data_IF_935983758711
#
_entry.id   IF_935983758711
#
_cell.length_a   1.000
_cell.length_b   1.000
_cell.length_c   1.000
_cell.angle_alpha   90.00
_cell.angle_beta   90.00
_cell.angle_gamma   90.00
#
_symmetry.space_group_name_H-M   'P 1'
#
loop_
_entity.id
_entity.type
_entity.pdbx_description
1 polymer ?
#
# COMPACT_ATOMS: atom_id res chain seq x y z
N UNK A 1 4.63 -15.40 13.49
CA UNK A 1 3.62 -15.55 14.18
C UNK A 1 2.65 -16.35 13.69
N UNK A 2 2.06 -16.12 12.69
CA UNK A 2 1.13 -17.11 11.71
C UNK A 2 1.46 -18.06 11.60
N UNK A 3 2.97 -18.10 11.08
CA UNK A 3 3.26 -19.29 10.63
C UNK A 3 3.66 -20.12 11.56
N UNK A 4 3.96 -20.06 12.48
CA UNK A 4 4.64 -20.63 13.51
C UNK A 4 3.52 -21.15 14.83
N UNK A 5 2.34 -20.25 14.99
CA UNK A 5 0.94 -20.70 15.98
C UNK A 5 0.45 -21.05 15.33
N UNK A 6 -0.43 -20.68 14.18
CA UNK A 6 -1.79 -21.53 13.62
C UNK A 6 -1.54 -22.85 13.07
N UNK A 7 -2.24 -23.61 13.55
CA UNK A 7 -1.84 -25.14 12.82
C UNK A 7 -2.74 -24.74 11.78
N UNK A 8 -1.81 -25.78 10.50
CA UNK A 8 -2.27 -25.67 8.93
C UNK A 8 -1.64 -24.30 8.31
N UNK A 9 -1.35 -23.08 9.20
CA UNK A 9 -1.68 -21.94 7.84
C UNK A 9 0.14 -22.30 6.85
N UNK A 10 0.92 -22.73 7.55
CA UNK A 10 2.06 -22.91 6.72
C UNK A 10 2.01 -24.04 5.60
N UNK A 11 0.51 -24.63 5.28
CA UNK A 11 0.42 -25.46 3.99
C UNK A 11 -0.25 -24.76 3.11
N UNK A 12 -0.11 -23.51 3.51
CA UNK A 12 -1.38 -22.63 2.62
C UNK A 12 -0.02 -22.38 1.43
N UNK A 13 -0.06 -22.71 0.11
CA UNK A 13 0.86 -22.00 -0.68
C UNK A 13 0.47 -20.42 -1.10
N UNK A 14 -0.35 -19.83 -0.53
CA UNK A 14 -0.04 -18.75 -0.22
C UNK A 14 -0.88 -17.78 0.51
N UNK A 15 0.18 -17.55 1.53
CA UNK A 15 -0.10 -17.23 3.36
C UNK A 15 -1.20 -15.78 2.77
N UNK A 16 -0.53 -15.60 1.61
CA UNK A 16 -1.50 -14.14 1.48
C UNK A 16 -3.06 -14.15 1.18
N UNK A 17 -3.63 -15.24 0.89
CA UNK A 17 -5.32 -14.82 0.40
C UNK A 17 -5.48 -14.67 1.67
N UNK A 18 -5.35 -14.89 3.08
CA UNK A 18 -5.79 -14.27 4.18
C UNK A 18 -5.94 -12.77 3.91
N UNK A 19 -5.36 -11.90 3.74
CA UNK A 19 -5.27 -10.55 3.48
C UNK A 19 -6.43 -10.40 2.91
N UNK A 20 -7.26 -10.94 1.63
CA UNK A 20 -8.01 -10.91 0.68
C UNK A 20 -10.00 -10.16 1.88
N UNK A 21 -9.90 -11.36 2.47
CA UNK A 21 -10.83 -10.94 3.63
C UNK A 21 -10.81 -10.36 4.54
N UNK A 22 -9.59 -9.34 4.56
CA UNK A 22 -9.45 -7.68 4.96
C UNK A 22 -9.75 -7.00 4.16
N UNK A 23 -8.93 -7.16 3.32
CA UNK A 23 -9.35 -5.88 1.98
C UNK A 23 -10.64 -6.29 1.58
N UNK A 24 -11.41 -7.28 1.68
CA UNK A 24 -13.09 -6.75 1.73
C UNK A 24 -13.88 -6.11 2.42
N UNK A 25 -13.54 -6.38 3.56
CA UNK A 25 -14.55 -6.15 5.22
C UNK A 25 -14.16 -4.83 5.81
N UNK A 26 -12.64 -4.60 5.98
CA UNK A 26 -12.93 -3.07 5.61
C UNK A 26 -13.13 -1.94 4.85
N UNK A 27 -13.11 -2.36 3.60
CA UNK A 27 -13.96 -1.15 3.11
C UNK A 27 -15.19 -1.12 3.07
N UNK A 28 -15.92 -2.66 3.07
CA UNK A 28 -17.31 -3.02 3.58
C UNK A 28 -17.87 -2.44 5.06
N UNK A 29 -17.25 -2.51 5.88
CA UNK A 29 -17.57 -1.87 7.84
C UNK A 29 -17.40 -0.43 7.08
N UNK A 30 -16.61 0.42 6.40
CA UNK A 30 -15.94 1.81 6.74
C UNK A 30 -17.22 2.18 5.49
N UNK A 31 -18.03 1.46 4.85
CA UNK A 31 -19.37 2.17 3.97
C UNK A 31 -20.54 1.75 4.78
N UNK A 32 -20.22 0.97 5.57
CA UNK A 32 -21.86 0.56 6.19
C UNK A 32 -21.72 1.91 7.48
N UNK A 33 -20.36 2.39 8.37
CA UNK A 33 -20.19 3.20 9.24
C UNK A 33 -20.56 4.72 8.58
N UNK A 34 -20.48 4.64 7.24
CA UNK A 34 -21.03 6.17 6.30
C UNK A 34 -22.20 5.89 5.90
N UNK A 35 -22.83 5.24 5.86
CA UNK A 35 -24.42 4.94 5.64
C UNK A 35 -24.78 5.12 6.94
N UNK A 36 -24.63 4.37 8.32
CA UNK A 36 -25.34 4.40 9.38
C UNK A 36 -24.79 6.34 9.94
N UNK A 37 -24.07 6.59 9.48
CA UNK A 37 -23.52 8.54 9.68
C UNK A 37 -24.41 9.26 8.81
N UNK A 38 -24.91 8.45 7.89
CA UNK A 38 -26.42 9.67 6.98
C UNK A 38 -27.68 9.91 8.00
N UNK A 39 -27.81 8.08 8.08
CA UNK A 39 -29.04 8.03 8.02
C UNK A 39 -29.59 8.57 9.25
N UNK A 40 -28.85 8.04 10.13
CA UNK A 40 -28.71 8.48 11.23
C UNK A 40 -27.53 9.61 12.25
N UNK A 41 -27.65 11.09 11.57
CA UNK A 41 -26.57 12.31 12.17
C UNK A 41 -26.34 12.59 13.00
N UNK A 42 -27.28 12.28 14.61
CA UNK A 42 -26.83 12.20 16.02
C UNK A 42 -26.07 11.47 16.04
N UNK A 43 -26.15 9.90 15.21
CA UNK A 43 -24.90 9.22 15.90
C UNK A 43 -23.06 9.57 15.96
N UNK A 44 -22.91 10.22 14.64
CA UNK A 44 -22.18 10.98 14.26
C UNK A 44 -21.64 11.97 15.79
N UNK A 45 -22.69 12.71 16.18
CA UNK A 45 -22.52 13.89 17.26
C UNK A 45 -22.60 13.13 18.98
N UNK A 46 -22.71 12.13 18.96
CA UNK A 46 -22.61 11.61 19.88
C UNK A 46 -21.38 10.61 20.27
N UNK A 47 -21.18 10.10 19.31
CA UNK A 47 -19.88 9.38 19.23
C UNK A 47 -18.67 9.82 18.42
N UNK A 48 -18.55 11.59 18.87
CA UNK A 48 -17.49 11.76 18.04
C UNK A 48 -16.05 11.58 18.38
N UNK A 49 -15.88 11.48 20.13
CA UNK A 49 -14.65 10.63 21.03
C UNK A 49 -14.30 9.54 20.34
N UNK A 50 -15.16 8.89 19.29
CA UNK A 50 -14.47 7.61 19.15
C UNK A 50 -13.94 7.83 18.02
N UNK A 51 -14.63 8.50 16.72
CA UNK A 51 -14.12 9.37 15.86
C UNK A 51 -12.60 10.22 15.54
N UNK A 52 -11.97 11.17 16.94
CA UNK A 52 -11.24 11.63 17.42
C UNK A 52 -10.21 10.70 17.75
N UNK A 53 -10.29 9.05 18.61
CA UNK A 53 -9.78 8.32 18.83
C UNK A 53 -8.90 7.90 17.50
N UNK A 54 -10.19 7.11 17.18
CA UNK A 54 -9.74 6.66 15.16
C UNK A 54 -8.76 7.27 14.61
N UNK A 55 -8.79 9.35 14.57
CA UNK A 55 -8.02 9.66 13.70
C UNK A 55 -6.73 10.03 14.46
N UNK A 56 -6.51 9.86 15.81
CA UNK A 56 -5.58 10.29 16.50
C UNK A 56 -4.62 8.68 16.04
N UNK A 57 -5.08 7.35 16.46
CA UNK A 57 -4.69 6.36 16.22
C UNK A 57 -4.23 6.00 14.44
N UNK A 58 -5.12 6.29 13.71
CA UNK A 58 -4.96 6.27 12.41
C UNK A 58 -3.69 7.24 11.99
N UNK A 59 -3.69 8.67 12.23
CA UNK A 59 -3.05 9.36 11.60
C UNK A 59 -1.89 10.00 12.46
N UNK A 60 -2.01 9.38 13.70
CA UNK A 60 -0.46 9.55 14.84
C UNK A 60 0.04 8.33 14.30
N UNK A 61 -0.34 7.01 13.82
CA UNK A 61 0.93 5.96 13.20
C UNK A 61 1.54 6.39 12.12
N UNK A 62 0.53 6.60 11.17
CA UNK A 62 1.41 7.57 9.79
C UNK A 62 1.89 8.50 9.66
N UNK A 63 2.07 9.50 10.62
CA UNK A 63 2.84 10.57 10.96
C UNK A 63 4.06 10.13 11.72
N UNK A 64 4.16 9.53 13.05
CA UNK A 64 4.97 8.77 13.22
C UNK A 64 5.86 7.90 12.42
N UNK A 65 5.65 7.35 11.40
CA UNK A 65 5.65 6.15 10.66
C UNK A 65 6.64 7.49 9.09
N UNK A 66 5.99 8.53 8.97
CA UNK A 66 6.55 9.68 8.31
C UNK A 66 7.37 10.47 8.60
N UNK A 67 7.86 10.97 9.82
CA UNK A 67 8.85 11.66 10.25
C UNK A 67 9.91 10.45 10.91
N UNK A 68 9.80 9.20 11.10
CA UNK A 68 10.65 8.47 11.83
C UNK A 68 10.89 7.00 10.57
N UNK A 69 10.86 6.65 9.51
CA UNK A 69 10.81 5.38 8.45
C UNK A 69 11.74 4.34 8.95
N UNK A 70 12.67 5.00 9.71
CA UNK A 70 13.86 4.25 10.21
C UNK A 70 13.25 3.04 11.43
N UNK A 71 12.28 3.71 12.03
CA UNK A 71 11.45 2.29 12.92
C UNK A 71 11.17 1.11 12.09
N UNK A 72 10.90 1.17 10.59
CA UNK A 72 10.09 0.08 10.16
C UNK A 72 11.73 -0.79 9.58
N UNK A 73 12.86 -0.50 9.83
CA UNK A 73 13.88 -1.35 9.66
C UNK A 73 13.59 -3.08 10.08
N UNK A 74 14.27 -3.97 8.98
CA UNK A 74 15.25 -3.36 8.13
C UNK A 74 14.90 -3.27 6.71
N UNK A 75 15.11 -1.98 5.98
CA UNK A 75 14.72 -2.11 4.63
C UNK A 75 15.45 -3.06 3.66
N UNK A 76 16.64 -3.72 4.23
CA UNK A 76 16.91 -4.93 3.32
C UNK A 76 17.02 -6.31 3.49
N UNK A 77 16.81 -7.40 3.39
CA UNK A 77 16.45 -8.68 3.83
C UNK A 77 17.95 -9.40 3.91
N UNK A 78 18.35 -10.04 5.24
CA UNK A 78 19.07 -10.94 5.08
C UNK A 78 19.41 -11.90 3.54
N UNK A 79 18.15 -12.51 3.02
CA UNK A 79 18.58 -12.65 1.34
C UNK A 79 19.20 -11.90 0.35
N UNK A 80 18.76 -10.73 0.61
CA UNK A 80 18.94 -9.92 -0.50
C UNK A 80 20.57 -9.63 -0.40
N UNK A 81 20.67 -9.40 1.02
CA UNK A 81 22.30 -8.86 1.39
C UNK A 81 23.26 -10.16 1.18
N UNK A 82 22.77 -11.33 0.98
CA UNK A 82 23.63 -12.44 0.27
C UNK A 82 23.77 -12.83 -0.91
N UNK A 83 22.38 -12.21 -1.67
CA UNK A 83 22.09 -12.45 -3.08
C UNK A 83 23.48 -11.49 -3.20
N UNK A 84 23.36 -10.32 -3.30
CA UNK A 84 24.15 -9.16 -4.02
C UNK A 84 25.50 -9.62 -3.01
N UNK A 85 26.09 -10.03 -2.04
CA UNK A 85 27.58 -9.88 -1.93
C UNK A 85 27.70 -11.74 -2.67
N UNK A 86 27.13 -12.33 -2.91
CA UNK A 86 27.45 -13.35 -3.37
C UNK A 86 27.71 -13.72 -5.28
N UNK A 87 27.50 -11.74 -5.94
CA UNK A 87 27.64 -11.69 -7.17
C UNK A 87 29.65 -11.77 -7.39
N UNK A 88 30.08 -12.74 -7.98
CA UNK A 88 30.89 -13.17 -8.92
C UNK A 88 31.37 -12.09 -9.28
N UNK A 89 32.37 -11.30 -9.18
CA UNK A 89 33.21 -10.08 -9.49
C UNK A 89 32.87 -8.92 -8.58
N UNK A 90 31.82 -8.49 -8.24
CA UNK A 90 31.26 -7.41 -7.60
C UNK A 90 32.58 -7.16 -6.05
N UNK A 91 33.00 -6.18 -6.22
CA UNK A 91 33.74 -5.41 -4.79
C UNK A 91 32.54 -5.24 -3.92
N UNK A 92 32.93 -5.54 -2.38
CA UNK A 92 32.25 -5.59 -1.31
C UNK A 92 32.17 -4.18 -0.92
N UNK A 93 32.59 -2.88 -1.69
CA UNK A 93 32.45 -1.44 -1.47
C UNK A 93 31.27 -1.26 -2.53
N UNK A 94 31.27 -1.68 -3.35
CA UNK A 94 29.98 -1.38 -4.13
C UNK A 94 28.87 -2.17 -4.07
N UNK A 95 28.77 -3.55 -3.61
CA UNK A 95 28.04 -4.50 -2.85
C UNK A 95 27.76 -3.61 -1.75
N UNK A 96 28.13 -2.93 -1.02
CA UNK A 96 27.31 -2.11 0.75
C UNK A 96 26.61 -0.98 0.15
N UNK A 97 27.58 0.02 -0.94
CA UNK A 97 26.62 1.21 -2.12
C UNK A 97 25.49 0.69 -2.65
N UNK A 98 25.83 -0.34 -3.10
CA UNK A 98 23.77 -0.97 -3.81
C UNK A 98 22.84 -1.13 -2.53
N UNK A 99 23.24 -2.08 -1.94
CA UNK A 99 22.52 -2.16 -0.75
C UNK A 99 21.74 -0.64 0.22
N UNK A 100 23.01 -0.03 0.68
CA UNK A 100 23.01 1.32 0.92
C UNK A 100 21.53 2.11 0.20
N UNK A 101 22.13 2.23 -1.21
CA UNK A 101 20.71 2.86 -1.74
C UNK A 101 19.62 2.32 -2.14
N UNK A 102 19.77 1.17 -1.97
CA UNK A 102 18.41 0.09 -1.83
C UNK A 102 17.26 0.59 -0.41
N UNK A 103 18.48 0.31 0.57
CA UNK A 103 17.53 0.60 1.91
C UNK A 103 17.16 2.31 1.72
N UNK A 104 18.31 3.32 1.25
CA UNK A 104 17.45 4.44 1.24
C UNK A 104 16.77 4.93 0.63
N UNK A 105 16.46 4.34 -0.51
CA UNK A 105 15.14 3.91 -1.70
C UNK A 105 14.34 3.70 -1.17
N UNK A 106 13.85 2.25 -0.20
CA UNK A 106 12.66 2.15 0.24
C UNK A 106 12.29 3.10 1.22
N UNK A 107 13.03 3.22 2.12
CA UNK A 107 12.69 4.66 3.45
C UNK A 107 12.23 5.03 2.57
N UNK A 108 12.84 6.16 1.78
CA UNK A 108 12.02 7.32 1.24
C UNK A 108 10.65 7.07 0.70
N UNK A 109 10.46 5.77 0.01
CA UNK A 109 9.04 5.54 -0.52
C UNK A 109 8.07 5.20 0.96
N UNK A 110 8.81 4.68 1.93
CA UNK A 110 7.83 4.07 2.95
C UNK A 110 7.23 5.84 3.39
N UNK A 111 8.35 6.82 3.92
CA UNK A 111 8.20 7.88 4.51
C UNK A 111 7.10 8.97 3.42
N UNK A 112 7.38 8.96 2.05
CA UNK A 112 6.28 9.36 1.16
C UNK A 112 4.87 8.74 1.15
N UNK A 113 5.03 7.77 1.32
CA UNK A 113 3.55 6.93 1.45
C UNK A 113 2.86 7.16 2.93
N UNK A 114 3.85 7.30 3.72
CA UNK A 114 2.64 7.73 5.14
C UNK A 114 2.47 9.13 5.26
N UNK A 115 3.71 10.32 4.23
CA UNK A 115 2.83 11.41 4.14
C UNK A 115 1.55 11.07 3.49
N UNK A 116 1.41 10.23 2.33
CA UNK A 116 0.14 10.79 1.68
C UNK A 116 -0.73 10.37 2.31
N UNK A 117 -0.84 8.83 2.78
CA UNK A 117 -1.78 8.39 4.19
C UNK A 117 -2.03 9.32 5.28
N UNK A 118 -1.09 10.26 5.35
CA UNK A 118 -1.91 11.12 6.87
C UNK A 118 -2.84 12.71 5.76
N UNK A 119 -2.04 12.49 4.97
CA UNK A 119 -3.05 14.04 4.18
C UNK A 119 -4.52 13.72 3.61
N UNK A 120 -4.34 11.92 3.30
CA UNK A 120 -5.62 11.22 2.49
C UNK A 120 -6.96 11.61 4.17
N UNK A 121 -6.02 10.58 5.65
CA UNK A 121 -6.79 10.49 6.21
C UNK A 121 -7.17 12.11 7.34
N UNK A 122 -6.83 13.27 6.95
CA UNK A 122 -7.14 14.43 7.18
C UNK A 122 -8.28 15.06 6.67
N UNK A 123 -8.23 15.13 5.12
CA UNK A 123 -8.95 15.42 4.05
C UNK A 123 -9.94 14.48 4.86
N UNK A 124 -10.09 13.08 5.04
CA UNK A 124 -11.44 12.52 5.04
C UNK A 124 -12.18 13.28 6.34
N UNK A 125 -11.61 12.92 7.44
CA UNK A 125 -11.67 13.86 8.63
C UNK A 125 -12.40 15.24 8.56
N UNK A 126 -11.22 15.99 7.34
CA UNK A 126 -12.39 17.27 7.55
C UNK A 126 -13.54 16.93 6.62
N UNK A 127 -13.79 16.39 5.49
CA UNK A 127 -15.22 16.22 4.87
C UNK A 127 -16.29 15.33 6.01
N UNK A 128 -16.16 15.14 7.35
CA UNK A 128 -17.14 14.27 8.03
C UNK A 128 -17.01 15.46 9.28
N UNK A 129 -16.46 16.25 9.25
CA UNK A 129 -15.64 17.33 10.54
C UNK A 129 -17.16 18.25 9.81
N UNK A 130 -17.24 18.72 8.60
CA UNK A 130 -17.76 19.68 8.00
C UNK A 130 -19.50 19.43 7.55
N UNK A 131 -19.69 18.22 7.51
CA UNK A 131 -21.10 17.40 7.67
C UNK A 131 -21.47 17.61 9.16
N UNK A 132 -20.62 16.85 10.01
CA UNK A 132 -21.27 17.67 11.55
C UNK A 132 -21.47 19.15 11.68
N UNK A 133 -20.81 19.88 11.46
CA UNK A 133 -20.86 21.14 11.51
C UNK A 133 -22.34 21.73 10.76
N UNK A 134 -23.45 20.71 9.62
CA UNK A 134 -24.22 20.89 8.99
C UNK A 134 -24.02 21.81 7.76
N UNK A 135 -22.64 22.02 7.60
CA UNK A 135 -21.59 23.42 6.25
C UNK A 135 -22.17 21.95 4.87
N UNK A 136 -22.07 21.02 5.01
CA UNK A 136 -21.96 20.29 3.86
C UNK A 136 -23.02 19.09 3.84
N UNK A 137 -23.66 19.03 2.72
CA UNK A 137 -24.88 18.04 2.60
C UNK A 137 -24.45 16.63 2.44
N UNK A 138 -25.12 16.14 3.12
CA UNK A 138 -24.89 13.92 3.29
C UNK A 138 -24.60 13.65 1.50
N UNK A 139 -25.34 14.05 0.88
CA UNK A 139 -24.71 13.46 -0.64
C UNK A 139 -23.16 14.21 -1.49
N UNK A 140 -22.91 15.25 -0.88
CA UNK A 140 -21.63 16.21 -1.72
C UNK A 140 -20.82 15.36 -0.71
N UNK A 141 -20.78 14.98 1.48
CA UNK A 141 -20.30 14.46 1.70
C UNK A 141 -19.31 12.74 1.08
N UNK A 142 -20.68 12.44 0.84
CA UNK A 142 -20.41 10.83 0.09
C UNK A 142 -19.80 10.96 -0.98
N UNK A 143 -20.25 11.80 -1.81
CA UNK A 143 -19.78 11.86 -3.45
C UNK A 143 -17.69 12.38 -3.27
N UNK A 144 -17.72 13.40 -2.23
CA UNK A 144 -16.23 13.87 -2.02
C UNK A 144 -15.58 12.71 -1.45
N UNK A 145 -16.13 12.01 -0.30
CA UNK A 145 -15.49 10.65 -0.15
C UNK A 145 -15.03 9.28 -1.26
N UNK A 146 -15.93 9.40 -1.72
CA UNK A 146 -15.57 8.69 -3.13
C UNK A 146 -14.44 8.87 -3.96
N UNK A 147 -14.73 10.65 -3.90
CA UNK A 147 -13.76 10.83 -5.22
C UNK A 147 -12.47 10.99 -4.40
N UNK A 148 -12.19 10.86 -3.09
CA UNK A 148 -11.01 10.63 -2.27
C UNK A 148 -10.50 9.54 -2.41
N UNK A 149 -11.19 8.39 -2.14
CA UNK A 149 -10.93 6.93 -2.81
C UNK A 149 -10.10 6.74 -3.64
N UNK A 150 -11.27 7.20 -4.77
CA UNK A 150 -11.08 6.86 -6.06
C UNK A 150 -9.35 7.82 -6.73
N UNK A 151 -9.24 8.94 -6.26
CA UNK A 151 -8.10 9.22 -6.82
C UNK A 151 -6.59 8.61 -5.80
N UNK A 152 -6.99 8.31 -4.56
CA UNK A 152 -5.95 7.81 -3.66
C UNK A 152 -5.65 6.11 -4.35
N UNK A 153 -6.80 5.45 -4.66
CA UNK A 153 -6.75 4.33 -5.08
C UNK A 153 -5.81 4.45 -6.77
N UNK A 154 -6.04 5.15 -7.75
CA UNK A 154 -5.69 5.67 -9.16
C UNK A 154 -4.27 6.25 -8.88
N UNK A 155 -3.83 6.64 -7.64
CA UNK A 155 -2.29 7.13 -7.58
C UNK A 155 -1.38 5.82 -7.41
N UNK A 156 -1.88 5.03 -6.46
CA UNK A 156 -1.56 3.58 -6.18
C UNK A 156 -1.26 2.88 -7.60
N UNK A 157 -2.55 2.12 -7.96
CA UNK A 157 -2.39 1.70 -9.25
C UNK A 157 -1.82 2.57 -10.61
N UNK A 158 -1.18 3.58 -10.88
CA UNK A 158 -0.37 4.30 -11.90
C UNK A 158 0.78 4.05 -11.48
N UNK A 159 1.08 3.63 -10.36
CA UNK A 159 3.03 3.29 -9.65
C UNK A 159 2.80 1.60 -10.28
N UNK A 160 2.02 0.80 -10.44
CA UNK A 160 2.46 -0.91 -10.69
C UNK A 160 1.71 -0.88 -12.26
N UNK A 161 1.11 0.04 -12.37
CA UNK A 161 0.51 -0.31 -14.48
C UNK A 161 0.47 1.23 -14.81
N UNK A 162 1.71 1.23 -15.32
CA UNK A 162 2.78 2.45 -16.07
C UNK A 162 2.75 1.99 -17.50
N UNK A 163 2.72 2.81 -18.62
CA UNK A 163 3.36 2.86 -19.55
C UNK A 163 4.12 1.76 -20.29
N UNK A 164 5.22 1.94 -19.10
CA UNK A 164 6.58 1.21 -19.13
C UNK A 164 5.95 -0.55 -19.10
N UNK A 165 4.99 -0.86 -18.59
CA UNK A 165 4.67 -2.40 -18.00
C UNK A 165 4.00 -3.13 -19.78
N UNK A 166 3.96 -1.68 -20.36
CA UNK A 166 3.20 -2.63 -21.72
C UNK A 166 3.89 -2.73 -22.21
N UNK A 167 4.18 -4.07 -23.25
CA UNK A 167 5.12 -4.47 -24.70
C UNK A 167 4.01 -4.44 -26.00
N UNK A 168 4.79 -3.53 -26.74
CA UNK A 168 4.15 -3.80 -28.04
C UNK A 168 3.62 -5.11 -28.73
N UNK A 169 2.61 -4.97 -29.54
CA UNK A 169 2.59 -6.33 -29.81
C UNK A 169 3.07 -7.29 -30.60
N UNK A 170 4.19 -6.34 -31.31
CA UNK A 170 5.39 -6.90 -31.92
C UNK A 170 6.29 -7.94 -31.16
N UNK A 171 6.31 -7.50 -30.00
CA UNK A 171 7.43 -8.56 -29.23
C UNK A 171 6.37 -9.53 -28.11
N UNK A 172 5.02 -9.39 -27.67
CA UNK A 172 4.02 -10.10 -27.34
C UNK A 172 3.88 -11.44 -28.45
N UNK A 173 3.62 -11.03 -29.51
CA UNK A 173 3.63 -12.00 -30.55
C UNK A 173 5.02 -13.02 -31.30
N UNK A 174 6.18 -12.57 -30.38
CA UNK A 174 7.48 -13.35 -30.77
C UNK A 174 8.03 -13.02 -29.15
N UNK A 175 7.86 -13.73 -28.58
CA UNK A 175 8.10 -13.79 -27.11
C UNK A 175 9.10 -14.89 -27.04
N UNK A 176 9.86 -15.21 -27.67
CA UNK A 176 10.87 -15.83 -27.33
C UNK A 176 11.76 -15.41 -29.01
N UNK A 177 12.89 -15.04 -29.06
CA UNK A 177 14.01 -14.81 -30.12
C UNK A 177 14.37 -16.29 -29.53
N UNK A 178 14.80 -17.02 -30.55
CA UNK A 178 15.31 -18.09 -30.60
C UNK A 178 17.13 -17.94 -30.07
N UNK A 179 17.46 -18.78 -29.57
CA UNK A 179 18.54 -18.44 -28.74
C UNK A 179 19.66 -18.91 -29.65
N UNK A 180 21.24 -19.09 -29.63
CA UNK A 180 21.90 -19.81 -30.66
C UNK A 180 21.83 -21.60 -30.09
N UNK A 181 21.28 -21.80 -29.16
CA UNK A 181 20.83 -22.98 -28.73
C UNK A 181 20.02 -23.56 -28.91
N UNK A 182 19.02 -22.69 -29.29
CA UNK A 182 17.51 -23.58 -29.99
C UNK A 182 17.98 -23.58 -31.64
N UNK A 183 18.98 -22.34 -32.09
CA UNK A 183 18.86 -22.64 -33.13
C UNK A 183 19.60 -23.68 -33.70
N UNK A 184 20.21 -24.35 -33.01
CA UNK A 184 21.40 -25.37 -33.37
C UNK A 184 20.58 -26.74 -32.79
N UNK A 185 19.61 -26.50 -32.34
CA UNK A 185 18.55 -28.13 -32.11
C UNK A 185 17.66 -28.27 -33.43
N UNK A 186 17.87 -27.52 -34.19
CA UNK A 186 16.41 -27.31 -35.32
C UNK A 186 17.32 -27.84 -36.55
N UNK A 187 18.78 -27.51 -36.91
CA UNK A 187 19.46 -27.60 -38.16
C UNK A 187 19.86 -29.44 -37.74
#
# INVERSE_FOLDING_TARGET
FFLDYIPMYAKFRTVASILVIAEFTIPLLAALALKKMVDEPEVLTKQMKFVYISLALTAGVALLIALSPGMMEPFVSDQERQMITSIQGMDGNTANTILANIAAMREAMVSADAWRSVIVILIGFALLFLYKMKKLRADYMVICMAVLCLVDMWQVDKRYLNDEMFVPKSERDMPHQATSTDLAMVG
#
